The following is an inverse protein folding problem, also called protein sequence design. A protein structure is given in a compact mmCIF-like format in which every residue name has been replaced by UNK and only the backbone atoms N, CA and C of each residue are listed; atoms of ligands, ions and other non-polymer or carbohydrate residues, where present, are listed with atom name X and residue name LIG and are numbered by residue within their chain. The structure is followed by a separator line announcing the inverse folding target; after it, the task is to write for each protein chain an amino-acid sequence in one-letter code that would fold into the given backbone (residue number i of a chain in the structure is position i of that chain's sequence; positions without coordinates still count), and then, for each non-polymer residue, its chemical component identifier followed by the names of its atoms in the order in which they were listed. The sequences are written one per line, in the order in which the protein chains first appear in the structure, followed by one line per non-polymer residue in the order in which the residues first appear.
data_IF_399766290309
#
_entry.id   IF_399766290309
#
_cell.length_a   1.000
_cell.length_b   1.000
_cell.length_c   1.000
_cell.angle_alpha   90.00
_cell.angle_beta   90.00
_cell.angle_gamma   90.00
#
_symmetry.space_group_name_H-M   'P 1'
#
loop_
_entity.id
_entity.type
_entity.pdbx_description
1 polymer ?
#
# COMPACT_ATOMS: atom_id res chain seq x y z
N UNK A 1 -16.36 -6.07 -0.92
CA UNK A 1 -16.31 -7.73 -0.64
C UNK A 1 -16.77 -7.68 0.80
N UNK A 2 -17.23 -8.36 1.58
CA UNK A 2 -17.82 -8.88 3.23
C UNK A 2 -17.52 -10.35 3.07
N UNK A 3 -16.96 -10.21 4.55
CA UNK A 3 -16.60 -11.61 5.06
C UNK A 3 -18.20 -12.79 5.16
N UNK A 4 -17.97 -13.92 5.14
CA UNK A 4 -18.89 -14.73 5.90
C UNK A 4 -19.20 -14.84 7.44
N UNK A 5 -20.53 -14.29 7.78
CA UNK A 5 -20.86 -14.34 9.51
C UNK A 5 -20.64 -15.40 9.39
N UNK A 6 -21.06 -16.46 9.31
CA UNK A 6 -21.06 -17.95 9.80
C UNK A 6 -19.95 -19.24 9.02
N UNK A 7 -19.51 -19.09 8.43
CA UNK A 7 -18.54 -19.77 7.72
C UNK A 7 -18.47 -21.43 7.81
N UNK A 8 -19.21 -22.12 7.32
CA UNK A 8 -19.50 -23.34 7.60
C UNK A 8 -18.97 -24.76 6.54
N UNK A 9 -18.54 -23.92 5.83
CA UNK A 9 -18.06 -24.96 4.17
C UNK A 9 -16.14 -24.43 4.49
N UNK A 10 -15.56 -25.58 4.25
CA UNK A 10 -13.91 -25.09 3.79
C UNK A 10 -13.29 -24.02 2.95
N UNK A 11 -14.30 -23.50 1.92
CA UNK A 11 -14.23 -22.75 0.82
C UNK A 11 -14.39 -21.26 1.36
N UNK A 12 -15.62 -21.30 2.61
CA UNK A 12 -15.43 -19.89 3.30
C UNK A 12 -14.54 -19.57 4.16
N UNK A 13 -14.34 -20.45 4.82
CA UNK A 13 -13.42 -20.46 5.88
C UNK A 13 -11.96 -19.82 4.68
N UNK A 14 -11.51 -20.88 4.03
CA UNK A 14 -10.94 -20.10 3.36
C UNK A 14 -10.97 -18.71 2.81
N UNK A 15 -11.65 -18.54 2.19
CA UNK A 15 -11.86 -17.14 1.75
C UNK A 15 -12.17 -16.07 2.74
N UNK A 16 -12.76 -16.18 4.06
CA UNK A 16 -12.34 -15.63 5.29
C UNK A 16 -11.26 -15.33 5.42
N UNK A 17 -10.58 -16.35 5.74
CA UNK A 17 -8.87 -16.34 5.96
C UNK A 17 -8.05 -15.76 4.46
N UNK A 18 -8.07 -15.32 4.06
CA UNK A 18 -7.57 -15.50 2.57
C UNK A 18 -7.82 -13.08 2.48
N UNK A 19 -9.37 -13.11 2.74
CA UNK A 19 -10.03 -11.69 3.57
C UNK A 19 -9.60 -10.93 4.18
N UNK A 20 -8.88 -11.29 5.35
CA UNK A 20 -8.44 -10.69 6.81
C UNK A 20 -7.17 -10.64 6.01
N UNK A 21 -6.68 -11.46 5.83
CA UNK A 21 -5.04 -11.14 5.21
C UNK A 21 -4.76 -10.08 4.21
N UNK A 22 -5.09 -9.97 3.56
CA UNK A 22 -5.30 -8.98 2.56
C UNK A 22 -5.94 -7.29 2.99
N UNK A 23 -6.68 -7.54 3.83
CA UNK A 23 -7.20 -6.34 4.88
C UNK A 23 -6.39 -6.16 5.75
N UNK A 24 -5.32 -6.80 6.35
CA UNK A 24 -4.78 -6.10 7.24
C UNK A 24 -3.19 -5.84 6.33
N UNK A 25 -3.22 -6.09 5.32
CA UNK A 25 -1.74 -5.82 4.33
C UNK A 25 -2.47 -4.50 4.06
N UNK A 26 -3.45 -4.11 3.31
CA UNK A 26 -4.28 -2.93 3.53
C UNK A 26 -4.27 -1.79 4.13
N UNK A 27 -4.97 -1.85 5.23
CA UNK A 27 -5.00 -1.51 6.50
C UNK A 27 -3.59 -0.86 7.16
N UNK A 28 -2.74 -1.91 6.99
CA UNK A 28 -1.14 -1.67 7.65
C UNK A 28 -0.87 -0.33 6.53
N UNK A 29 -1.03 -0.26 4.94
CA UNK A 29 -0.36 0.46 3.98
C UNK A 29 -0.81 1.77 4.19
N UNK A 30 -2.38 2.10 4.73
CA UNK A 30 -2.98 3.52 4.73
C UNK A 30 -2.64 3.84 6.40
N UNK A 31 -2.08 2.91 7.13
CA UNK A 31 -1.85 3.08 8.30
C UNK A 31 -0.91 4.23 8.11
N UNK A 32 0.42 3.50 7.37
CA UNK A 32 1.67 3.86 7.58
C UNK A 32 1.55 5.58 6.40
N UNK A 33 0.74 5.64 5.70
CA UNK A 33 1.06 6.28 4.82
C UNK A 33 0.02 7.79 5.33
N UNK A 34 -0.68 7.52 6.33
CA UNK A 34 -1.03 8.16 7.53
C UNK A 34 -0.30 9.45 8.19
N UNK A 35 0.04 8.26 8.99
CA UNK A 35 1.47 8.51 10.24
C UNK A 35 2.17 9.21 9.10
N UNK A 36 2.77 9.05 8.14
CA UNK A 36 4.14 9.96 7.09
C UNK A 36 3.07 11.24 6.72
N UNK A 37 1.96 11.44 6.42
CA UNK A 37 1.18 12.49 5.91
C UNK A 37 0.25 12.93 6.68
N UNK A 38 0.19 13.52 7.77
CA UNK A 38 -0.95 14.20 8.85
C UNK A 38 -2.30 14.53 8.17
N UNK A 39 -1.75 15.21 6.53
CA UNK A 39 -2.73 15.78 6.14
C UNK A 39 -3.99 14.92 5.64
N UNK A 40 -3.45 13.54 5.24
CA UNK A 40 -4.35 12.40 5.49
C UNK A 40 -5.45 12.14 6.17
N UNK A 41 -5.20 12.07 7.68
CA UNK A 41 -5.65 11.90 9.35
C UNK A 41 -6.16 13.13 9.31
N UNK A 42 -6.01 14.45 9.33
CA UNK A 42 -6.89 15.00 9.55
C UNK A 42 -7.99 16.29 8.73
N UNK A 43 -9.19 17.51 9.12
CA UNK A 43 -9.51 17.56 8.24
C UNK A 43 -8.64 18.88 7.11
N UNK A 44 -9.11 18.34 6.31
CA UNK A 44 -8.23 18.91 5.11
C UNK A 44 -8.93 20.31 4.83
N UNK A 45 -8.30 21.55 5.05
CA UNK A 45 -8.28 23.42 4.55
C UNK A 45 -8.12 23.57 3.27
N UNK A 46 -7.73 22.22 2.14
CA UNK A 46 -7.51 22.93 0.94
C UNK A 46 -8.75 22.49 -0.09
N UNK A 47 -8.69 23.62 -1.10
CA UNK A 47 -9.60 23.53 -2.22
C UNK A 47 -10.04 22.29 -2.92
N UNK A 48 -11.45 21.58 -2.92
CA UNK A 48 -11.30 20.08 -3.32
C UNK A 48 -11.00 19.64 -4.46
N UNK A 49 -10.80 21.04 -5.55
CA UNK A 49 -9.82 20.77 -6.43
C UNK A 49 -8.48 20.74 -6.65
N UNK A 50 -7.73 20.44 -5.65
CA UNK A 50 -6.28 20.43 -5.61
C UNK A 50 -6.47 18.73 -4.47
N UNK A 51 -7.20 18.42 -4.08
CA UNK A 51 -7.33 17.22 -2.67
C UNK A 51 -6.91 16.14 -3.90
N UNK A 52 -7.82 15.16 -4.94
CA UNK A 52 -7.01 14.39 -5.93
C UNK A 52 -5.64 14.48 -5.37
N UNK A 53 -4.98 15.81 -6.59
CA UNK A 53 -3.76 15.64 -6.98
C UNK A 53 -2.83 15.54 -5.26
N UNK A 54 -3.10 16.35 -4.60
CA UNK A 54 -2.70 15.90 -3.05
C UNK A 54 -2.56 14.44 -2.78
N UNK A 55 -3.54 13.90 -2.81
CA UNK A 55 -3.92 12.72 -2.34
C UNK A 55 -2.67 11.54 -3.11
N UNK A 56 -2.98 12.04 -4.35
CA UNK A 56 -1.71 10.95 -5.34
C UNK A 56 -0.57 11.24 -5.32
N UNK A 57 0.09 12.76 -4.84
CA UNK A 57 1.26 12.88 -4.67
C UNK A 57 2.32 12.43 -3.20
N UNK A 58 1.01 12.08 -2.29
CA UNK A 58 1.41 11.37 -1.19
C UNK A 58 2.11 9.55 -1.33
N UNK A 59 0.74 8.93 -2.46
CA UNK A 59 1.19 7.88 -2.58
C UNK A 59 2.31 7.62 -3.43
N UNK A 60 2.74 8.76 -4.34
CA UNK A 60 3.70 8.97 -5.42
C UNK A 60 5.12 8.88 -4.51
N UNK A 61 5.16 10.06 -3.47
CA UNK A 61 6.07 9.76 -3.34
C UNK A 61 6.40 8.84 -1.98
N UNK A 62 5.45 7.89 -1.23
CA UNK A 62 5.54 6.92 -0.28
C UNK A 62 5.94 6.26 -1.20
N UNK A 63 5.83 5.58 -2.43
CA UNK A 63 6.25 4.66 -3.44
C UNK A 63 7.71 4.73 -3.52
N UNK A 64 8.00 6.31 -4.32
CA UNK A 64 9.75 6.35 -4.49
C UNK A 64 10.42 6.20 -3.00
N UNK A 65 9.89 6.53 -1.44
CA UNK A 65 11.01 6.66 -0.15
C UNK A 65 10.84 4.92 -0.09
N UNK A 66 10.12 4.16 -0.64
CA UNK A 66 9.55 2.75 -0.06
C UNK A 66 11.05 2.27 -1.17
N UNK A 67 10.94 2.87 -2.38
CA UNK A 67 12.42 1.87 -2.97
C UNK A 67 13.03 2.41 -3.15
N UNK A 68 13.80 3.54 -2.49
CA UNK A 68 15.12 3.52 -2.20
C UNK A 68 15.36 2.83 -0.90
N UNK A 69 14.28 2.52 -0.59
CA UNK A 69 14.62 2.02 1.26
C UNK A 69 15.11 2.93 2.13
N UNK A 70 14.61 4.20 2.36
CA UNK A 70 14.20 5.31 3.17
C UNK A 70 13.63 4.97 3.71
N UNK A 71 13.55 4.27 5.08
CA UNK A 71 12.00 3.53 5.71
C UNK A 71 12.05 5.21 6.94
N UNK A 72 11.02 5.32 6.63
CA UNK A 72 10.83 6.75 7.85
C UNK A 72 9.94 5.82 9.06
N UNK A 73 10.88 5.82 10.32
CA UNK A 73 10.70 5.26 11.18
C UNK A 73 9.77 6.31 12.33
N UNK A 74 8.96 6.87 12.03
CA UNK A 74 7.96 8.10 12.48
C UNK A 74 7.61 7.20 13.53
N UNK A 75 7.91 8.54 14.78
CA UNK A 75 7.89 8.53 16.12
C UNK A 75 6.62 6.97 16.46
N UNK A 76 6.66 6.61 17.43
CA UNK A 76 5.53 5.80 17.41
C UNK A 76 5.49 3.84 17.14
N UNK A 77 6.67 4.03 16.32
CA UNK A 77 7.00 2.14 15.74
C UNK A 77 6.86 1.27 16.56
N UNK A 78 6.48 1.06 18.20
CA UNK A 78 6.20 0.17 19.11
C UNK A 78 4.69 0.07 19.67
N UNK A 79 4.10 -1.55 18.62
CA UNK A 79 3.29 -1.98 19.50
C UNK A 79 1.94 -1.50 19.78
N UNK A 80 1.02 -1.17 18.44
CA UNK A 80 -0.27 -1.82 18.33
C UNK A 80 -0.99 -3.12 17.67
N UNK A 81 -0.26 -3.20 16.41
CA UNK A 81 -0.72 -4.43 15.96
C UNK A 81 0.77 -5.46 16.00
N UNK A 82 0.81 -6.34 17.57
CA UNK A 82 1.62 -7.55 17.37
C UNK A 82 0.70 -8.23 16.11
N UNK A 83 1.56 -9.15 15.27
CA UNK A 83 0.94 -9.90 14.37
C UNK A 83 0.39 -10.86 15.03
N UNK A 84 -1.12 -11.18 15.06
CA UNK A 84 -1.34 -12.50 16.10
C UNK A 84 -0.95 -13.37 14.91
N UNK A 85 -0.70 -13.37 13.90
CA UNK A 85 -0.20 -14.49 13.00
C UNK A 85 1.65 -14.18 12.99
N UNK A 86 2.43 -14.04 13.36
CA UNK A 86 3.82 -14.04 14.06
C UNK A 86 4.88 -15.28 12.98
N UNK A 87 4.23 -15.98 12.46
CA UNK A 87 4.12 -17.39 11.75
C UNK A 87 5.38 -16.95 10.78
N UNK A 88 6.47 -17.03 10.87
CA UNK A 88 7.83 -17.01 9.37
C UNK A 88 6.19 -17.54 8.54
N UNK A 89 6.26 -16.06 7.65
CA UNK A 89 5.85 -16.27 6.83
C UNK A 89 6.19 -17.36 5.56
N UNK A 90 5.76 -18.66 5.14
CA UNK A 90 6.34 -19.38 4.04
C UNK A 90 5.53 -18.10 2.93
N UNK A 91 6.25 -17.82 2.04
CA UNK A 91 6.29 -17.32 1.39
C UNK A 91 5.81 -18.40 -0.25
N UNK A 92 5.00 -18.08 -0.43
CA UNK A 92 3.95 -19.39 -1.48
C UNK A 92 4.68 -18.72 -2.19
N UNK A 93 4.94 -19.42 -3.53
CA UNK A 93 5.50 -18.74 -4.78
C UNK A 93 4.73 -18.13 -5.51
N UNK A 94 3.02 -18.58 -5.69
CA UNK A 94 2.27 -17.52 -5.94
C UNK A 94 2.15 -16.02 -5.50
N UNK A 95 2.52 -16.05 -4.09
CA UNK A 95 2.43 -14.81 -3.71
C UNK A 95 3.93 -14.14 -3.87
N UNK A 96 5.04 -14.42 -4.19
CA UNK A 96 6.14 -14.00 -4.87
C UNK A 96 5.88 -13.41 -6.25
N UNK A 97 5.43 -14.24 -7.00
CA UNK A 97 4.73 -13.89 -8.54
C UNK A 97 4.24 -12.42 -8.37
N UNK A 98 3.32 -12.64 -7.52
CA UNK A 98 2.23 -11.65 -7.56
C UNK A 98 2.94 -10.47 -6.95
N UNK A 99 4.02 -10.30 -6.43
CA UNK A 99 4.85 -9.18 -5.79
C UNK A 99 5.52 -8.58 -7.08
N UNK A 100 6.32 -9.61 -7.90
CA UNK A 100 7.22 -9.02 -8.66
C UNK A 100 6.60 -8.58 -9.91
N UNK A 101 5.66 -9.17 -9.71
CA UNK A 101 4.66 -8.48 -11.13
C UNK A 101 3.66 -7.31 -10.64
N UNK A 102 3.55 -6.96 -10.01
CA UNK A 102 3.09 -5.54 -8.80
C UNK A 102 4.54 -4.39 -9.19
N UNK A 103 6.17 -5.19 -8.90
CA UNK A 103 7.40 -4.74 -8.78
C UNK A 103 7.09 -4.33 -10.47
N UNK A 104 7.06 -5.28 -11.18
CA UNK A 104 7.42 -4.75 -12.40
C UNK A 104 6.72 -3.88 -13.29
N UNK A 105 5.41 -4.05 -12.71
CA UNK A 105 4.38 -2.74 -13.17
C UNK A 105 4.18 -1.58 -12.77
N UNK A 106 5.14 -1.54 -11.69
CA UNK A 106 5.82 -0.09 -10.90
C UNK A 106 6.66 0.53 -11.59
N UNK A 107 7.80 -0.40 -12.06
CA UNK A 107 9.05 0.02 -13.12
C UNK A 107 8.49 0.83 -14.16
N UNK A 108 7.64 -0.06 -15.04
CA UNK A 108 7.01 0.28 -16.11
C UNK A 108 6.69 1.49 -16.67
N UNK A 109 5.44 1.42 -15.32
CA UNK A 109 5.01 3.28 -15.09
C UNK A 109 6.16 4.55 -14.62
N UNK A 110 7.06 4.58 -13.80
CA UNK A 110 8.16 4.89 -14.00
C UNK A 110 8.58 5.41 -14.67
N UNK A 111 9.24 4.33 -15.74
CA UNK A 111 9.92 4.43 -16.92
C UNK A 111 9.10 5.39 -18.05
N UNK A 112 8.01 4.87 -17.86
CA UNK A 112 6.68 6.07 -18.58
C UNK A 112 6.84 6.95 -18.31
N UNK A 113 6.67 7.81 -17.52
CA UNK A 113 6.48 8.61 -16.72
C UNK A 113 8.36 9.80 -16.93
N UNK A 114 9.01 8.87 -16.58
CA UNK A 114 10.53 9.77 -16.69
C UNK A 114 10.93 9.81 -18.28
N UNK A 115 10.40 9.06 -19.42
CA UNK A 115 10.08 9.21 -21.19
C UNK A 115 9.42 10.71 -21.13
N UNK A 116 8.23 10.43 -20.93
CA UNK A 116 7.09 11.76 -20.90
C UNK A 116 7.76 13.20 -20.81
N UNK A 117 8.30 13.11 -19.47
CA UNK A 117 9.55 14.11 -18.71
C UNK A 117 10.38 14.61 -19.84
N UNK A 118 11.29 13.50 -20.81
CA UNK A 118 12.13 14.15 -21.09
C UNK A 118 11.73 14.56 -21.99
N UNK A 119 10.69 14.09 -23.37
CA UNK A 119 10.14 14.64 -24.45
C UNK A 119 9.32 15.97 -24.36
N UNK A 120 9.11 16.54 -22.88
CA UNK A 120 8.35 17.98 -22.67
C UNK A 120 9.44 19.00 -22.54
N UNK A 121 10.72 18.59 -22.27
CA UNK A 121 11.75 19.11 -22.30
C UNK A 121 12.68 19.80 -23.25
N UNK A 122 12.30 18.76 -24.53
CA UNK A 122 12.86 19.03 -25.88
C UNK A 122 12.25 20.23 -26.90
N UNK A 123 11.57 20.87 -25.84
CA UNK A 123 10.85 21.63 -27.02
C UNK A 123 10.82 23.38 -25.94
#
# INVERSE_FOLDING_TARGET
MTPFRNPNTLAEKAYNKRHTKERVIIERCFGQLKQRFPILQYKVRVSGNILPQLIMCCFVVHNVVKYVNDDWEGFGSVAIYPDPDGEQREENFEGVLVRNEGQQRRIEISNMILNLENRQRQF
#
